data_IF_539158941762
#
_entry.id   IF_539158941762
#
_cell.length_a   1.000
_cell.length_b   1.000
_cell.length_c   1.000
_cell.angle_alpha   90.00
_cell.angle_beta   90.00
_cell.angle_gamma   90.00
#
_symmetry.space_group_name_H-M   'P 1'
#
loop_
_entity.id
_entity.type
_entity.pdbx_description
1 polymer ?
#
# COMPACT_ATOMS: atom_id res chain seq x y z
N UNK A 1 -11.10 -8.31 -5.95
CA UNK A 1 -10.56 -6.63 -5.90
C UNK A 1 -9.72 -5.88 -6.38
N UNK A 2 -8.43 -5.90 -6.23
CA UNK A 2 -7.53 -5.32 -6.77
C UNK A 2 -7.07 -5.19 -8.49
N UNK A 3 -7.10 -7.13 -8.95
CA UNK A 3 -7.29 -7.57 -10.23
C UNK A 3 -8.68 -7.65 -11.14
N UNK A 4 -9.37 -6.59 -10.81
CA UNK A 4 -10.46 -6.17 -11.68
C UNK A 4 -10.08 -4.93 -11.86
N UNK A 5 -9.41 -3.89 -11.63
CA UNK A 5 -8.94 -2.75 -12.08
C UNK A 5 -7.60 -2.33 -12.37
N UNK A 6 -6.55 -3.43 -11.88
CA UNK A 6 -5.13 -3.35 -12.33
C UNK A 6 -4.74 -4.72 -12.53
N UNK A 7 -3.47 -4.33 -13.38
CA UNK A 7 -2.30 -6.02 -13.35
C UNK A 7 -1.62 -5.81 -12.35
N UNK A 8 -1.35 -6.80 -11.49
CA UNK A 8 -0.95 -7.30 -10.37
C UNK A 8 0.17 -7.96 -10.46
N UNK A 9 1.45 -7.60 -10.27
CA UNK A 9 3.01 -8.64 -10.35
C UNK A 9 3.42 -8.23 -8.96
N UNK A 10 3.28 -9.80 -8.63
CA UNK A 10 3.82 -10.12 -6.97
C UNK A 10 4.91 -11.25 -7.32
N UNK A 11 6.25 -10.64 -6.81
CA UNK A 11 7.13 -11.55 -7.45
C UNK A 11 8.03 -11.38 -6.05
N UNK A 12 9.20 -12.91 -6.54
CA UNK A 12 9.64 -13.48 -5.40
C UNK A 12 10.95 -12.35 -5.41
N UNK A 13 11.52 -12.01 -4.80
CA UNK A 13 12.94 -11.26 -4.18
C UNK A 13 13.97 -12.44 -4.32
N UNK A 14 14.92 -12.29 -4.70
CA UNK A 14 16.05 -13.33 -4.57
C UNK A 14 16.57 -13.63 -3.31
N UNK A 15 17.10 -14.78 -3.16
CA UNK A 15 17.08 -15.95 -2.09
C UNK A 15 15.50 -15.85 -1.34
N UNK A 16 14.61 -15.72 -2.02
CA UNK A 16 12.84 -15.67 -1.23
C UNK A 16 12.10 -16.28 -2.02
N UNK A 17 10.98 -17.11 -1.58
CA UNK A 17 10.39 -17.87 -2.61
C UNK A 17 10.45 -18.90 -3.51
N UNK A 18 10.59 -18.54 -4.81
CA UNK A 18 10.71 -19.95 -5.85
C UNK A 18 11.78 -19.08 -6.92
N UNK A 19 12.38 -18.24 -6.13
CA UNK A 19 13.51 -17.29 -6.81
C UNK A 19 14.80 -18.10 -6.79
N UNK A 20 15.77 -18.32 -7.61
CA UNK A 20 16.95 -19.04 -7.52
C UNK A 20 17.45 -18.15 -8.26
N UNK A 21 18.83 -17.30 -8.01
CA UNK A 21 19.79 -16.88 -8.69
C UNK A 21 21.60 -17.58 -8.36
N UNK A 22 22.59 -17.53 -9.05
CA UNK A 22 23.79 -18.16 -8.75
C UNK A 22 24.15 -17.87 -7.08
N UNK A 23 23.73 -16.49 -6.64
CA UNK A 23 24.21 -16.18 -5.35
C UNK A 23 23.03 -15.69 -4.82
N UNK A 24 22.55 -16.80 -4.22
CA UNK A 24 20.77 -16.35 -3.69
C UNK A 24 21.68 -15.57 -2.25
N UNK A 25 22.57 -15.52 -1.31
CA UNK A 25 22.91 -15.24 -0.23
C UNK A 25 23.22 -13.56 -0.54
N UNK A 26 23.54 -12.99 -1.68
CA UNK A 26 24.19 -11.43 -1.97
C UNK A 26 22.51 -10.46 -1.90
N UNK A 27 22.41 -10.62 -1.07
CA UNK A 27 21.31 -9.05 -0.37
C UNK A 27 21.76 -7.92 -0.41
N UNK A 28 22.97 -8.04 -0.74
CA UNK A 28 23.09 -6.43 -0.91
C UNK A 28 22.02 -5.59 -1.62
N UNK A 29 21.65 -4.26 -1.07
CA UNK A 29 20.59 -3.02 -1.78
C UNK A 29 20.87 -3.11 -3.16
N UNK A 30 21.79 -2.66 -3.21
CA UNK A 30 22.47 -2.86 -5.31
C UNK A 30 21.75 -4.15 -5.92
N UNK A 31 22.47 -5.11 -5.93
CA UNK A 31 22.07 -6.30 -6.47
C UNK A 31 20.27 -6.59 -6.18
N UNK A 32 19.93 -6.27 -5.18
CA UNK A 32 18.35 -5.66 -4.91
C UNK A 32 17.44 -5.37 -6.22
N UNK A 33 18.13 -3.66 -6.49
CA UNK A 33 17.87 -3.26 -7.37
C UNK A 33 18.42 -3.37 -8.45
N UNK A 34 19.09 -3.57 -8.82
CA UNK A 34 19.17 -4.13 -10.37
C UNK A 34 18.26 -5.69 -10.17
N UNK A 35 18.16 -6.60 -9.63
CA UNK A 35 17.08 -7.64 -10.58
C UNK A 35 15.86 -7.16 -10.12
N UNK A 36 15.21 -6.83 -9.54
CA UNK A 36 14.11 -6.09 -9.66
C UNK A 36 14.12 -4.91 -10.80
N UNK A 37 14.99 -4.10 -11.17
CA UNK A 37 15.27 -3.56 -12.46
C UNK A 37 14.68 -4.41 -13.70
N UNK A 38 15.45 -5.74 -13.53
CA UNK A 38 15.49 -6.39 -14.71
C UNK A 38 13.78 -7.30 -15.04
N UNK A 39 13.54 -7.57 -13.36
CA UNK A 39 11.72 -8.47 -13.48
C UNK A 39 10.58 -7.16 -14.31
N UNK A 40 11.01 -5.44 -13.64
CA UNK A 40 9.85 -4.43 -14.05
C UNK A 40 10.36 -4.35 -15.71
N UNK A 41 11.53 -4.55 -16.10
CA UNK A 41 11.75 -4.30 -17.61
C UNK A 41 10.84 -5.83 -18.53
N UNK A 42 10.65 -6.61 -18.13
CA UNK A 42 10.33 -7.64 -18.66
C UNK A 42 8.62 -7.46 -18.63
N UNK A 43 7.94 -7.13 -17.31
CA UNK A 43 6.87 -7.61 -16.69
C UNK A 43 6.24 -5.89 -17.18
N UNK A 44 6.49 -5.01 -17.50
CA UNK A 44 5.57 -3.48 -17.90
C UNK A 44 6.09 -3.68 -19.20
N UNK A 45 4.93 -3.54 -19.98
CA UNK A 45 5.57 -3.29 -21.28
C UNK A 45 5.85 -2.42 -21.96
N UNK A 46 6.80 -2.42 -23.32
CA UNK A 46 7.33 -0.96 -23.48
C UNK A 46 6.53 0.46 -24.42
N UNK A 47 6.72 1.41 -23.58
CA UNK A 47 6.36 2.15 -23.97
C UNK A 47 6.39 2.38 -25.70
N UNK A 48 4.80 2.85 -26.23
CA UNK A 48 4.89 3.20 -27.61
C UNK A 48 4.92 4.63 -27.57
N UNK A 49 5.39 5.13 -28.42
CA UNK A 49 5.84 6.64 -29.17
C UNK A 49 4.58 6.77 -29.71
N UNK A 50 3.77 7.98 -29.11
CA UNK A 50 2.75 8.44 -29.87
C UNK A 50 3.16 8.67 -31.19
N UNK A 51 2.80 8.17 -32.08
CA UNK A 51 2.59 8.27 -33.52
C UNK A 51 1.20 9.16 -33.66
N UNK A 52 1.45 10.60 -34.58
CA UNK A 52 0.70 11.14 -34.74
C UNK A 52 -0.20 10.63 -35.51
N UNK A 53 -1.58 10.23 -35.14
CA UNK A 53 -2.77 9.42 -35.91
C UNK A 53 -3.31 8.20 -35.39
N UNK A 54 -2.04 7.01 -34.86
CA UNK A 54 -3.37 6.49 -33.49
C UNK A 54 -4.14 6.61 -32.74
N UNK A 55 -5.04 5.68 -32.28
CA UNK A 55 -6.12 6.23 -30.98
C UNK A 55 -5.11 6.28 -30.12
N UNK A 56 -4.97 7.03 -28.89
CA UNK A 56 -4.17 7.04 -27.62
C UNK A 56 -3.70 5.66 -27.12
N UNK A 57 -2.64 5.11 -27.21
CA UNK A 57 -2.66 4.04 -26.61
C UNK A 57 -1.86 4.49 -25.22
N UNK A 58 -2.95 4.95 -24.13
CA UNK A 58 -2.31 5.10 -23.15
C UNK A 58 -0.98 4.24 -22.32
N UNK A 59 0.00 4.77 -22.38
CA UNK A 59 1.41 4.08 -21.99
C UNK A 59 0.82 3.44 -20.61
N UNK A 60 1.32 2.11 -20.21
CA UNK A 60 1.15 1.64 -19.03
C UNK A 60 1.28 2.21 -17.87
N UNK A 61 0.65 2.48 -16.39
CA UNK A 61 1.23 3.41 -15.50
C UNK A 61 1.42 2.43 -14.44
N UNK A 62 2.12 2.63 -13.65
CA UNK A 62 2.90 1.74 -12.58
C UNK A 62 2.90 2.15 -11.56
N UNK A 63 2.86 1.69 -10.35
CA UNK A 63 3.40 1.69 -9.11
C UNK A 63 3.73 0.72 -8.22
N UNK A 64 4.80 1.16 -7.29
CA UNK A 64 5.58 0.01 -6.63
C UNK A 64 5.18 -0.02 -5.24
N UNK A 65 4.65 -0.81 -4.62
CA UNK A 65 4.42 -1.47 -3.35
C UNK A 65 5.20 -2.11 -2.76
N UNK A 66 5.95 -1.47 -1.26
CA UNK A 66 6.90 -2.46 -1.07
C UNK A 66 6.71 -2.60 0.65
N UNK A 67 6.88 -3.45 1.21
CA UNK A 67 7.03 -3.89 2.87
C UNK A 67 8.24 -3.96 3.27
N UNK A 68 8.69 -3.23 4.49
CA UNK A 68 9.69 -3.34 5.13
C UNK A 68 10.98 -3.27 4.07
N UNK A 69 12.33 -4.54 3.94
CA UNK A 69 13.01 -4.41 3.14
C UNK A 69 12.32 -4.26 1.57
N UNK A 70 11.07 -4.87 0.81
CA UNK A 70 10.80 -4.37 0.03
C UNK A 70 10.28 -2.97 -0.25
N UNK A 71 10.09 -1.98 0.96
CA UNK A 71 9.59 -0.42 0.71
C UNK A 71 11.01 -0.15 0.69
N UNK A 72 12.18 -0.44 1.30
CA UNK A 72 13.32 0.33 0.94
C UNK A 72 13.82 -0.20 -0.29
N UNK A 73 13.43 -0.90 -1.12
CA UNK A 73 13.68 -1.36 -2.40
C UNK A 73 12.60 -0.78 -3.50
N UNK A 74 10.93 -0.40 -2.84
CA UNK A 74 11.08 0.11 -3.93
C UNK A 74 11.16 1.78 -4.04
N UNK A 75 11.69 2.24 -3.06
CA UNK A 75 12.05 3.64 -3.12
C UNK A 75 13.72 3.95 -3.89
N UNK A 76 14.47 3.10 -3.63
CA UNK A 76 15.63 3.03 -4.08
C UNK A 76 15.48 2.70 -5.88
N UNK A 77 14.87 1.81 -6.18
CA UNK A 77 14.73 1.26 -7.66
C UNK A 77 13.48 2.92 -7.69
N UNK A 78 12.61 3.62 -7.17
CA UNK A 78 12.07 4.77 -8.04
C UNK A 78 13.43 5.95 -7.95
N UNK A 79 14.08 5.90 -7.23
CA UNK A 79 15.39 7.02 -7.41
C UNK A 79 16.12 6.76 -8.44
N UNK A 80 16.34 5.89 -8.99
CA UNK A 80 17.64 5.59 -9.74
C UNK A 80 16.48 5.73 -11.34
N UNK A 81 15.39 6.64 -11.21
CA UNK A 81 14.57 7.24 -12.82
C UNK A 81 14.72 5.90 -13.65
N UNK A 82 15.22 5.03 -13.40
CA UNK A 82 15.33 3.85 -15.13
C UNK A 82 13.20 3.32 -15.38
N UNK A 83 12.75 3.65 -14.38
CA UNK A 83 11.48 3.12 -14.60
C UNK A 83 10.26 3.98 -15.33
N UNK A 84 10.13 4.47 -16.41
CA UNK A 84 9.91 5.70 -17.13
C UNK A 84 8.12 5.85 -16.72
N UNK A 85 7.29 4.59 -16.68
CA UNK A 85 6.13 4.07 -16.34
C UNK A 85 5.48 4.46 -14.84
N UNK A 86 6.60 4.92 -13.80
CA UNK A 86 6.48 4.93 -12.60
C UNK A 86 6.01 6.22 -11.77
N UNK A 87 4.51 6.54 -11.56
CA UNK A 87 4.00 7.45 -11.38
C UNK A 87 3.90 7.50 -9.78
N UNK A 88 3.64 6.24 -9.23
CA UNK A 88 3.57 6.34 -7.44
C UNK A 88 4.52 4.52 -6.92
N UNK A 89 4.82 5.43 -5.56
CA UNK A 89 5.47 4.65 -4.17
C UNK A 89 4.73 4.56 -3.15
N UNK A 90 3.87 3.29 -2.84
CA UNK A 90 3.81 3.10 -1.64
C UNK A 90 4.96 2.22 -0.64
N UNK A 91 4.78 2.56 0.48
CA UNK A 91 6.10 1.95 1.56
C UNK A 91 5.19 1.72 2.78
N UNK A 92 5.16 0.30 3.25
CA UNK A 92 4.27 0.09 4.12
C UNK A 92 5.54 -0.56 4.90
N UNK A 93 4.83 -0.22 6.50
CA UNK A 93 5.61 -0.07 7.60
C UNK A 93 7.27 -0.26 8.09
N UNK A 94 8.00 0.86 7.28
CA UNK A 94 9.16 1.34 7.21
C UNK A 94 9.57 2.43 7.68
N UNK A 95 10.08 2.69 8.45
CA UNK A 95 10.89 4.38 8.77
C UNK A 95 12.52 4.11 8.60
N UNK A 96 12.87 5.24 8.21
CA UNK A 96 14.67 4.73 8.22
C UNK A 96 15.00 4.49 10.12
N UNK A 97 14.76 5.68 10.80
CA UNK A 97 14.71 6.32 12.40
C UNK A 97 14.51 4.43 13.18
N UNK A 98 13.22 4.30 12.76
CA UNK A 98 12.44 2.93 13.96
C UNK A 98 13.56 1.70 13.35
N UNK A 99 13.41 1.41 12.39
CA UNK A 99 14.24 0.14 11.51
C UNK A 99 15.93 0.17 11.59
N UNK A 100 16.61 1.18 12.04
CA UNK A 100 17.95 1.25 12.33
C UNK A 100 17.97 0.81 13.94
N UNK A 101 16.82 1.17 14.62
CA UNK A 101 16.50 1.12 16.13
C UNK A 101 16.17 -0.28 16.49
N UNK A 102 15.56 -1.02 15.45
CA UNK A 102 15.04 -2.59 15.77
C UNK A 102 16.04 -3.70 14.90
N UNK A 103 17.24 -2.55 14.36
CA UNK A 103 18.53 -4.09 13.47
C UNK A 103 19.00 -4.68 15.23
N UNK A 104 19.13 -3.29 16.05
CA UNK A 104 19.95 -4.25 17.27
C UNK A 104 19.08 -5.31 18.00
N UNK A 105 17.65 -5.48 17.64
CA UNK A 105 17.20 -6.41 18.23
C UNK A 105 16.75 -7.65 17.89
N UNK A 106 17.09 -7.32 16.05
CA UNK A 106 16.63 -8.26 15.40
C UNK A 106 17.23 -9.23 15.33
N UNK A 107 18.62 -9.72 15.88
CA UNK A 107 19.07 -11.31 16.52
C UNK A 107 18.40 -11.63 17.64
N UNK A 108 17.96 -11.37 18.46
CA UNK A 108 17.09 -11.59 19.64
C UNK A 108 15.45 -11.87 18.80
N UNK A 109 15.15 -11.59 18.34
CA UNK A 109 13.82 -12.02 16.98
C UNK A 109 14.03 -13.15 16.65
N UNK A 110 15.36 -13.25 16.03
CA UNK A 110 15.80 -14.19 15.43
C UNK A 110 15.90 -15.93 15.76
N UNK A 111 16.63 -15.45 16.91
CA UNK A 111 16.71 -16.53 17.78
C UNK A 111 15.54 -17.35 18.08
N UNK A 112 14.72 -16.57 18.60
CA UNK A 112 13.05 -17.04 19.10
C UNK A 112 12.42 -18.28 17.71
N UNK A 113 13.17 -18.14 16.72
CA UNK A 113 11.92 -18.90 15.54
C UNK A 113 12.91 -20.04 15.88
N UNK A 114 11.80 -20.66 15.54
CA UNK A 114 12.36 -22.46 15.77
C UNK A 114 13.18 -22.34 14.33
N UNK A 115 14.37 -23.39 14.51
CA UNK A 115 15.23 -23.69 13.47
C UNK A 115 14.81 -24.78 12.72
N UNK A 116 14.01 -25.41 13.13
CA UNK A 116 12.53 -26.40 12.17
C UNK A 116 11.27 -26.30 12.16
N UNK A 117 10.39 -26.90 11.58
CA UNK A 117 8.99 -27.53 11.45
C UNK A 117 9.02 -28.99 11.24
N UNK A 118 8.12 -29.98 11.56
CA UNK A 118 7.58 -31.10 11.44
C UNK A 118 6.74 -31.24 10.30
N UNK A 119 5.89 -29.74 10.01
CA UNK A 119 5.06 -29.55 9.47
C UNK A 119 4.81 -28.06 8.77
N UNK A 120 3.76 -28.05 7.73
CA UNK A 120 3.39 -26.85 7.39
C UNK A 120 2.33 -26.41 8.54
N UNK A 121 1.22 -27.23 9.14
CA UNK A 121 0.61 -27.29 9.60
C UNK A 121 1.27 -26.40 10.96
N UNK A 122 2.35 -26.66 11.95
CA UNK A 122 3.20 -26.64 12.83
C UNK A 122 3.79 -24.99 12.92
N UNK A 123 3.82 -25.26 11.47
CA UNK A 123 4.86 -23.84 11.14
C UNK A 123 3.72 -22.52 11.21
N UNK A 124 2.47 -22.58 10.60
CA UNK A 124 1.12 -22.15 10.52
C UNK A 124 0.51 -21.43 11.97
N UNK A 125 0.68 -22.16 12.94
CA UNK A 125 0.50 -22.72 14.39
C UNK A 125 1.19 -21.78 15.41
N UNK A 126 2.93 -22.13 15.00
CA UNK A 126 3.53 -20.81 15.48
C UNK A 126 3.89 -19.58 14.73
N UNK A 127 3.17 -19.21 13.38
CA UNK A 127 3.07 -17.82 12.75
C UNK A 127 2.21 -17.00 13.95
N UNK A 128 1.06 -17.75 13.78
CA UNK A 128 0.06 -16.87 14.13
C UNK A 128 -0.01 -16.82 16.09
N UNK A 129 0.78 -17.81 16.97
CA UNK A 129 1.30 -17.62 18.08
C UNK A 129 2.19 -16.98 18.63
N UNK A 130 3.03 -16.87 17.54
CA UNK A 130 4.02 -15.68 17.65
C UNK A 130 4.01 -14.09 17.48
N UNK A 131 2.51 -13.96 17.10
CA UNK A 131 2.44 -12.95 16.91
C UNK A 131 3.12 -11.86 15.49
N UNK A 132 3.56 -12.77 14.69
CA UNK A 132 3.81 -12.24 13.39
C UNK A 132 3.05 -11.60 12.10
N UNK A 133 1.81 -12.90 12.38
CA UNK A 133 0.16 -12.36 11.37
C UNK A 133 -0.18 -12.80 12.29
N UNK A 134 -1.42 -12.18 11.99
CA UNK A 134 -2.69 -12.05 13.23
C UNK A 134 -4.16 -13.42 12.23
N UNK A 135 -3.97 -12.73 10.75
CA UNK A 135 -4.91 -13.68 9.79
C UNK A 135 -4.58 -15.08 9.48
N UNK A 136 -5.43 -15.68 9.71
CA UNK A 136 -5.06 -16.99 9.64
C UNK A 136 -5.49 -17.42 8.32
N UNK A 137 -6.15 -16.79 7.43
CA UNK A 137 -5.90 -17.17 6.06
C UNK A 137 -4.88 -16.54 5.01
N UNK A 138 -4.31 -15.18 5.73
CA UNK A 138 -3.29 -14.89 5.04
C UNK A 138 -1.78 -15.95 5.42
N UNK A 139 -1.79 -16.30 6.40
CA UNK A 139 -0.39 -17.09 7.04
C UNK A 139 -0.75 -18.47 5.92
N UNK A 140 -1.93 -19.42 5.99
CA UNK A 140 -2.02 -20.56 5.49
C UNK A 140 -1.71 -20.47 4.39
N UNK A 141 -1.91 -19.40 3.28
CA UNK A 141 -0.90 -19.02 1.83
C UNK A 141 0.18 -18.49 2.19
N UNK A 142 1.21 -17.77 2.93
CA UNK A 142 2.14 -17.01 3.01
C UNK A 142 3.34 -17.86 3.89
N UNK A 143 3.45 -18.73 4.62
CA UNK A 143 4.14 -19.28 5.28
C UNK A 143 4.85 -20.68 3.89
N UNK A 144 3.83 -21.15 4.09
CA UNK A 144 5.05 -22.49 3.21
C UNK A 144 5.82 -21.50 1.86
N UNK A 145 5.84 -20.82 1.50
CA UNK A 145 6.37 -20.38 0.78
C UNK A 145 7.79 -19.68 1.34
N UNK A 146 7.65 -19.44 2.37
CA UNK A 146 8.83 -18.72 3.64
C UNK A 146 9.75 -20.19 3.86
N UNK A 147 9.39 -21.60 3.33
CA UNK A 147 9.88 -22.59 3.97
C UNK A 147 10.40 -23.64 2.40
N UNK A 148 11.61 -23.97 3.28
CA UNK A 148 11.93 -25.39 2.12
C UNK A 148 11.87 -26.53 3.09
N UNK A 149 11.27 -28.03 2.12
CA UNK A 149 11.63 -29.05 2.53
C UNK A 149 12.97 -29.77 2.80
N UNK A 150 13.07 -30.38 3.26
CA UNK A 150 14.75 -31.59 3.44
C UNK A 150 14.46 -32.86 3.11
N UNK A 151 15.16 -33.90 2.83
CA UNK A 151 15.53 -35.33 2.58
C UNK A 151 14.67 -35.48 3.68
N UNK A 152 14.66 -35.62 4.86
CA UNK A 152 14.38 -36.07 6.02
C UNK A 152 12.82 -35.74 6.20
N UNK A 153 12.13 -35.01 5.15
CA UNK A 153 10.83 -34.17 5.57
C UNK A 153 10.50 -33.09 5.99
N UNK A 154 11.87 -32.98 7.06
CA UNK A 154 11.69 -31.19 7.94
C UNK A 154 11.31 -30.60 7.46
N UNK A 155 11.03 -29.44 8.04
CA UNK A 155 11.21 -28.02 7.53
C UNK A 155 11.61 -26.95 7.74
N UNK A 156 12.73 -26.05 6.97
CA UNK A 156 13.78 -24.99 7.45
C UNK A 156 13.20 -23.95 6.84
N UNK A 157 13.69 -22.58 7.15
CA UNK A 157 13.21 -21.46 6.86
C UNK A 157 14.67 -21.11 5.53
N UNK A 158 13.45 -20.61 4.48
CA UNK A 158 14.25 -20.76 2.92
C UNK A 158 14.91 -19.43 2.81
N UNK A 159 14.88 -18.93 3.67
CA UNK A 159 15.89 -17.24 3.68
C UNK A 159 17.31 -17.67 5.13
N UNK A 160 18.43 -17.82 5.31
CA UNK A 160 18.84 -17.75 6.44
C UNK A 160 19.13 -15.86 6.01
N UNK A 161 17.78 -15.47 6.87
CA UNK A 161 17.79 -13.99 7.36
C UNK A 161 19.07 -13.81 8.29
N UNK A 162 19.55 -14.39 9.31
CA UNK A 162 20.24 -13.89 10.08
C UNK A 162 21.87 -13.96 8.68
N UNK A 163 21.86 -14.52 8.10
CA UNK A 163 23.69 -14.43 7.28
C UNK A 163 23.11 -13.05 6.62
N UNK A 164 22.26 -12.19 6.14
CA UNK A 164 22.45 -10.80 5.35
C UNK A 164 22.36 -10.02 6.32
N UNK A 165 22.30 -10.06 7.81
CA UNK A 165 22.84 -9.03 8.84
C UNK A 165 24.02 -8.02 8.62
N UNK A 166 24.79 -7.88 7.98
CA UNK A 166 26.21 -7.76 7.10
C UNK A 166 25.05 -6.30 6.41
N UNK A 167 24.21 -6.74 5.30
CA UNK A 167 23.27 -5.88 4.53
C UNK A 167 22.35 -4.72 5.45
N UNK A 168 21.63 -5.14 6.21
CA UNK A 168 20.65 -4.39 7.20
C UNK A 168 20.99 -2.77 7.33
N UNK A 169 21.77 -2.08 7.51
CA UNK A 169 22.26 -1.34 7.79
C UNK A 169 21.55 -0.36 6.78
N UNK A 170 22.87 -0.82 5.33
CA UNK A 170 22.41 -0.32 4.18
C UNK A 170 21.30 -0.48 3.72
N UNK A 171 20.48 -1.22 3.74
CA UNK A 171 19.07 -1.73 3.17
C UNK A 171 18.23 -0.10 3.88
N UNK A 172 17.97 0.49 5.27
CA UNK A 172 17.73 1.73 5.15
C UNK A 172 18.35 2.76 5.44
N UNK A 173 19.65 3.12 5.85
CA UNK A 173 20.15 4.17 5.83
C UNK A 173 19.97 5.07 4.46
N UNK A 174 19.81 6.21 4.90
CA UNK A 174 19.34 7.31 4.22
C UNK A 174 17.92 7.43 3.67
N UNK A 175 17.28 6.23 3.54
CA UNK A 175 16.12 5.51 3.28
C UNK A 175 14.70 7.00 3.17
N UNK A 176 14.44 7.66 4.44
CA UNK A 176 13.46 8.45 4.61
C UNK A 176 13.89 9.95 3.71
N UNK A 177 14.95 10.10 3.95
CA UNK A 177 15.53 11.32 2.77
C UNK A 177 15.46 11.71 1.55
N UNK A 178 15.98 9.74 0.80
CA UNK A 178 15.42 9.28 -0.49
C UNK A 178 14.07 9.35 -0.88
N UNK A 179 13.08 8.77 -0.28
CA UNK A 179 11.75 8.73 -0.41
C UNK A 179 11.39 10.12 -0.35
N UNK A 180 11.61 11.16 0.49
CA UNK A 180 10.96 12.48 0.44
C UNK A 180 11.86 13.46 -0.72
N UNK A 181 12.48 12.89 -1.10
CA UNK A 181 13.40 13.54 -2.77
C UNK A 181 12.57 12.77 -4.29
N UNK A 182 12.15 11.64 -4.01
CA UNK A 182 10.76 11.07 -5.12
C UNK A 182 10.01 12.27 -5.39
N UNK A 183 10.21 12.03 -7.07
CA UNK A 183 9.29 12.92 -7.77
C UNK A 183 7.64 12.29 -8.29
N UNK A 184 7.41 11.33 -8.20
CA UNK A 184 6.65 10.62 -7.64
C UNK A 184 5.80 10.42 -6.31
N UNK A 185 4.27 10.21 -7.11
CA UNK A 185 3.30 10.46 -5.78
C UNK A 185 3.90 9.06 -4.86
N UNK A 186 3.49 9.62 -3.72
CA UNK A 186 4.10 8.68 -2.40
C UNK A 186 2.91 8.81 -0.93
N UNK A 187 3.03 7.35 -0.94
CA UNK A 187 2.25 6.85 0.43
C UNK A 187 2.91 6.08 1.37
N UNK A 188 2.99 6.38 2.24
CA UNK A 188 3.49 5.79 3.57
C UNK A 188 1.65 4.85 4.34
N UNK A 189 2.02 3.78 4.52
CA UNK A 189 1.11 2.92 5.48
C UNK A 189 1.80 2.26 6.37
N UNK A 190 1.49 2.74 8.11
CA UNK A 190 1.81 2.66 9.42
C UNK A 190 0.91 1.67 9.93
N UNK A 191 1.55 1.17 11.34
CA UNK A 191 0.28 0.12 11.81
C UNK A 191 0.10 1.73 13.25
N UNK A 192 1.21 2.18 13.60
CA UNK A 192 1.40 3.09 14.36
C UNK A 192 1.91 4.66 14.18
N UNK A 193 1.29 5.61 14.09
CA UNK A 193 2.01 7.10 14.29
C UNK A 193 2.95 7.72 14.93
N UNK A 194 3.10 6.85 15.94
CA UNK A 194 4.64 7.16 16.65
C UNK A 194 5.83 6.04 16.25
N UNK A 195 5.91 6.03 14.94
CA UNK A 195 7.13 5.14 14.35
C UNK A 195 7.61 6.67 13.32
N UNK A 196 7.04 7.18 12.88
CA UNK A 196 7.95 8.19 12.10
C UNK A 196 9.18 9.07 12.70
N UNK A 197 9.96 9.17 12.19
CA UNK A 197 10.98 9.93 12.05
C UNK A 197 11.34 11.34 11.87
N UNK A 198 12.22 12.49 12.66
CA UNK A 198 12.15 13.34 12.63
C UNK A 198 11.88 14.11 10.93
N UNK A 199 12.89 13.52 10.35
CA UNK A 199 12.54 13.64 8.50
C UNK A 199 11.44 13.57 7.88
N UNK A 200 10.73 12.10 8.07
CA UNK A 200 9.52 12.22 7.60
C UNK A 200 8.14 12.65 8.57
N UNK A 201 8.55 13.00 9.46
CA UNK A 201 7.43 13.93 10.34
C UNK A 201 7.64 15.38 9.82
N UNK A 202 8.69 15.64 9.40
CA UNK A 202 8.56 17.00 8.61
C UNK A 202 8.16 17.21 7.62
N UNK A 203 8.41 16.11 6.25
CA UNK A 203 7.67 15.97 5.30
C UNK A 203 6.30 15.85 5.36
N UNK A 204 5.50 14.66 6.50
CA UNK A 204 4.40 14.82 6.46
C UNK A 204 3.75 16.37 6.79
N UNK A 205 4.36 16.82 8.01
CA UNK A 205 3.91 17.96 8.32
C UNK A 205 3.67 19.23 6.83
N UNK A 206 4.44 18.93 6.18
CA UNK A 206 5.16 20.06 4.79
C UNK A 206 4.05 18.78 3.80
N UNK A 207 3.13 18.37 3.83
CA UNK A 207 2.31 16.84 3.43
C UNK A 207 3.07 16.82 1.62
N UNK A 208 4.17 16.18 1.85
CA UNK A 208 5.41 15.77 1.06
C UNK A 208 4.65 14.46 0.90
N UNK A 209 3.98 13.43 1.28
CA UNK A 209 3.47 11.87 0.92
C UNK A 209 1.57 12.13 1.91
N UNK A 210 1.35 11.25 1.70
CA UNK A 210 0.14 10.47 2.14
C UNK A 210 0.52 9.54 3.12
N UNK A 211 0.17 9.76 4.31
CA UNK A 211 0.30 8.67 5.66
C UNK A 211 -1.20 8.15 5.82
N UNK A 212 -1.10 6.87 5.76
CA UNK A 212 -2.42 5.94 6.29
C UNK A 212 -1.86 5.48 7.72
N UNK A 213 -2.72 5.12 8.71
CA UNK A 213 -2.60 4.13 9.66
C UNK A 213 -3.88 3.17 9.74
N UNK A 214 -3.07 1.87 9.63
CA UNK A 214 -3.77 0.70 9.97
C UNK A 214 -3.46 -0.57 11.07
N UNK A 215 -4.19 0.05 12.44
CA UNK A 215 -4.09 -0.19 13.83
C UNK A 215 -4.08 -1.36 14.10
N UNK A 216 -4.96 -1.88 13.56
CA UNK A 216 -5.80 -3.20 13.65
C UNK A 216 -4.43 -4.36 13.08
N UNK A 217 -2.97 -3.42 13.27
CA UNK A 217 -2.17 -4.80 12.22
C UNK A 217 -0.73 -5.36 12.98
N UNK A 218 -0.15 -6.35 13.08
CA UNK A 218 1.35 -6.09 13.67
C UNK A 218 2.20 -5.73 12.48
N UNK A 219 3.53 -6.32 12.36
CA UNK A 219 4.53 -6.27 11.20
C UNK A 219 3.73 -6.03 9.87
N UNK A 220 3.11 -7.46 9.46
CA UNK A 220 2.81 -7.72 8.31
C UNK A 220 1.36 -7.11 8.20
N UNK A 221 1.61 -5.44 7.58
CA UNK A 221 0.07 -5.18 7.45
C UNK A 221 -0.61 -5.53 6.46
N UNK A 222 0.29 -5.72 5.30
CA UNK A 222 -0.51 -6.26 4.12
C UNK A 222 -1.00 -7.98 4.53
N UNK A 223 -0.54 -8.46 5.48
CA UNK A 223 -1.28 -9.72 5.50
C UNK A 223 -2.40 -9.61 6.87
N UNK A 224 -2.26 -8.53 7.86
CA UNK A 224 -3.34 -8.86 8.68
C UNK A 224 -4.50 -7.62 8.12
N UNK A 225 -4.39 -6.63 7.33
CA UNK A 225 -5.07 -5.82 6.77
C UNK A 225 -5.39 -5.95 5.57
N UNK A 226 -5.77 -7.04 4.64
CA UNK A 226 -5.70 -7.07 3.39
C UNK A 226 -6.63 -6.22 2.61
N UNK A 227 -7.83 -6.14 3.13
CA UNK A 227 -9.00 -5.37 2.78
C UNK A 227 -8.44 -3.64 2.58
N UNK A 228 -7.90 -3.23 3.69
CA UNK A 228 -7.40 -1.95 3.62
C UNK A 228 -5.95 -1.43 2.87
N UNK A 229 -5.16 -2.51 3.13
CA UNK A 229 -4.52 -2.33 2.14
C UNK A 229 -4.89 -2.09 0.60
N UNK A 230 -5.25 -3.12 -0.04
CA UNK A 230 -6.11 -2.97 -1.40
C UNK A 230 -7.31 -2.04 -1.89
N UNK A 231 -7.70 -1.47 -0.82
CA UNK A 231 -8.63 -0.05 -0.74
C UNK A 231 -7.27 1.01 -0.77
N UNK A 232 -6.62 0.91 0.06
CA UNK A 232 -5.38 2.30 0.21
C UNK A 232 -4.69 1.95 -1.89
N UNK A 233 -4.24 0.64 -1.97
CA UNK A 233 -3.44 0.71 -3.35
C UNK A 233 -4.59 1.13 -4.37
N UNK A 234 -6.11 0.71 -4.49
CA UNK A 234 -7.12 1.60 -5.60
C UNK A 234 -7.18 2.66 -5.52
N UNK A 235 -7.58 3.46 -4.41
CA UNK A 235 -7.07 4.97 -4.07
C UNK A 235 -6.13 5.45 -4.53
N UNK A 236 -4.69 5.09 -4.33
CA UNK A 236 -3.49 6.07 -4.37
C UNK A 236 -3.59 5.53 -6.04
N UNK A 237 -3.96 4.60 -6.78
CA UNK A 237 -3.71 4.22 -8.36
C UNK A 237 -5.00 5.18 -9.17
N UNK A 238 -6.00 5.39 -8.82
CA UNK A 238 -7.17 6.39 -9.01
C UNK A 238 -6.69 7.72 -9.19
N UNK A 239 -5.77 8.21 -8.24
CA UNK A 239 -5.57 9.41 -7.77
C UNK A 239 -4.62 9.50 -8.91
N UNK A 240 -3.16 8.92 -9.28
CA UNK A 240 -2.31 8.89 -9.76
C UNK A 240 -2.73 8.86 -11.21
N UNK A 241 -3.29 8.03 -11.89
CA UNK A 241 -4.25 8.50 -13.06
C UNK A 241 -5.09 9.47 -13.36
N UNK A 242 -5.71 10.46 -12.53
CA UNK A 242 -6.45 11.50 -12.45
C UNK A 242 -5.16 12.41 -12.76
N UNK A 243 -4.42 12.70 -12.21
CA UNK A 243 -3.24 13.39 -12.40
C UNK A 243 -2.90 14.07 -13.53
N UNK A 244 -2.47 12.92 -14.19
CA UNK A 244 -1.57 12.75 -15.91
C UNK A 244 -3.11 12.70 -16.84
N UNK A 245 -4.00 12.89 -16.57
CA UNK A 245 -5.02 12.73 -18.00
C UNK A 245 -5.65 14.06 -17.96
N UNK A 246 -5.02 15.16 -17.00
CA UNK A 246 -5.65 16.83 -17.46
C UNK A 246 -6.61 17.06 -17.05
N UNK A 247 -7.80 16.10 -17.29
CA UNK A 247 -9.42 16.10 -16.51
C UNK A 247 -9.67 16.38 -15.72
N UNK A 248 -9.22 17.77 -14.94
CA UNK A 248 -9.78 18.32 -13.50
C UNK A 248 -11.02 19.16 -14.25
N UNK A 249 -11.11 19.80 -15.04
CA UNK A 249 -11.68 20.60 -15.66
C UNK A 249 -12.53 19.85 -16.99
N UNK A 250 -13.79 19.72 -17.37
CA UNK A 250 -14.41 19.54 -18.77
C UNK A 250 -14.06 20.96 -19.34
N UNK A 251 -14.11 21.11 -21.05
CA UNK A 251 -14.02 22.48 -21.39
C UNK A 251 -14.62 23.22 -20.70
N UNK A 252 -15.60 22.98 -20.27
CA UNK A 252 -16.93 24.37 -19.30
C UNK A 252 -16.56 24.39 -17.96
N UNK A 253 -15.44 24.05 -17.26
CA UNK A 253 -14.91 23.96 -15.86
C UNK A 253 -16.10 23.85 -14.60
N UNK A 254 -16.44 22.50 -15.39
CA UNK A 254 -17.74 21.92 -14.05
C UNK A 254 -17.36 20.50 -13.61
N UNK A 255 -17.15 20.55 -12.62
CA UNK A 255 -16.47 19.12 -12.01
C UNK A 255 -17.37 18.04 -12.69
N UNK A 256 -16.82 17.33 -13.08
CA UNK A 256 -17.11 15.65 -13.43
C UNK A 256 -17.62 14.93 -12.07
N UNK A 257 -18.48 14.73 -11.40
CA UNK A 257 -18.93 14.26 -10.31
C UNK A 257 -18.74 12.38 -11.11
N UNK A 258 -18.54 11.39 -10.25
CA UNK A 258 -18.15 10.45 -10.18
C UNK A 258 -20.05 9.70 -10.45
N UNK A 259 -20.30 8.89 -11.53
CA UNK A 259 -21.27 8.44 -11.78
C UNK A 259 -22.05 7.34 -10.99
N UNK A 260 -21.57 7.66 -9.90
CA UNK A 260 -22.65 6.95 -8.89
C UNK A 260 -24.10 7.38 -8.23
N UNK A 261 -23.73 8.87 -8.72
CA UNK A 261 -24.97 9.40 -7.80
C UNK A 261 -26.41 9.33 -8.65
N UNK A 262 -26.27 9.51 -10.14
CA UNK A 262 -27.29 9.26 -10.97
C UNK A 262 -28.80 8.52 -10.45
N UNK A 263 -28.23 6.77 -9.88
CA UNK A 263 -28.81 6.13 -9.67
C UNK A 263 -29.37 6.31 -8.41
N UNK A 264 -28.77 6.80 -7.46
CA UNK A 264 -28.84 7.11 -5.88
C UNK A 264 -30.17 8.22 -6.06
N UNK A 265 -29.85 9.02 -6.97
CA UNK A 265 -30.85 10.53 -7.44
C UNK A 265 -32.35 9.99 -7.99
N UNK A 266 -32.06 8.86 -8.87
CA UNK A 266 -33.20 7.98 -9.61
C UNK A 266 -34.02 7.49 -8.54
N UNK A 267 -33.36 7.20 -7.45
CA UNK A 267 -34.11 6.27 -6.11
C UNK A 267 -34.61 6.86 -5.37
N UNK A 268 -33.84 7.72 -5.13
CA UNK A 268 -34.86 9.26 -3.96
C UNK A 268 -35.98 9.82 -4.71
N UNK A 269 -35.57 10.26 -5.97
CA UNK A 269 -37.14 10.84 -6.76
C UNK A 269 -38.16 9.54 -6.87
N UNK A 270 -38.04 8.56 -7.09
CA UNK A 270 -39.06 7.82 -6.75
C UNK A 270 -39.53 7.45 -5.85
N UNK A 271 -39.35 7.56 -4.61
CA UNK A 271 -39.53 7.85 -3.36
C UNK A 271 -40.28 8.64 -3.25
N UNK A 272 -39.86 9.82 -3.29
CA UNK A 272 -40.75 11.40 -3.16
C UNK A 272 -41.94 11.45 -4.57
N UNK A 273 -41.95 10.91 -5.42
CA UNK A 273 -43.20 10.27 -5.94
C UNK A 273 -43.49 9.85 -5.81
N UNK A 274 -43.98 8.61 -4.44
CA UNK A 274 -44.84 8.05 -4.31
C UNK A 274 -45.48 8.72 -2.82
N UNK A 275 -45.75 9.39 -2.32
CA UNK A 275 -45.94 10.08 -1.35
C UNK A 275 -47.64 11.10 -1.88
N UNK A 276 -48.73 10.36 -1.39
CA UNK A 276 -49.63 11.16 -1.93
C UNK A 276 -49.71 12.85 -0.87
N UNK A 277 -50.21 13.55 -1.89
CA UNK A 277 -50.55 14.84 -1.53
C UNK A 277 -51.74 15.39 -1.38
N UNK A 278 -52.55 15.36 -0.37
CA UNK A 278 -54.04 16.37 0.42
C UNK A 278 -53.41 16.58 1.35
N UNK A 279 -53.18 17.97 1.40
CA UNK A 279 -54.48 18.90 1.26
C UNK A 279 -54.47 20.21 1.65
N UNK A 280 -54.91 21.04 1.00
CA UNK A 280 -54.55 22.81 0.51
C UNK A 280 -55.63 23.56 1.39
N UNK A 281 -54.78 24.39 2.20
CA UNK A 281 -54.93 25.88 2.54
C UNK A 281 -56.68 26.39 3.09
N UNK A 282 -57.13 27.27 3.68
CA UNK A 282 -56.32 28.68 3.71
C UNK A 282 -56.25 29.62 4.73
N UNK A 283 -54.96 30.74 4.55
CA UNK A 283 -55.26 32.35 5.16
C UNK A 283 -56.52 32.86 6.43
N UNK A 284 -55.67 33.56 7.01
CA UNK A 284 -56.34 35.16 7.06
C UNK A 284 -55.20 35.65 8.21
N UNK A 285 -54.38 37.18 8.01
CA UNK A 285 -54.16 37.80 9.85
C UNK A 285 -55.14 38.62 10.45
N UNK A 286 -54.18 39.93 10.93
CA UNK A 286 -53.86 39.90 12.29
C UNK A 286 -54.67 40.99 13.44
N UNK A 287 -54.03 40.37 14.81
CA UNK A 287 -54.76 41.84 15.95
C UNK A 287 -53.85 41.59 17.00
N UNK A 288 -53.39 42.77 17.41
CA UNK A 288 -53.03 43.52 18.41
C UNK A 288 -52.20 42.61 19.81
N UNK A 289 -51.61 42.82 20.17
CA UNK A 289 -50.75 43.77 21.26
C UNK A 289 -50.98 43.19 22.72
N UNK A 290 -50.87 43.30 24.22
CA UNK A 290 -49.25 42.76 24.24
C UNK A 290 -49.27 42.44 25.76
N UNK A 291 -48.14 41.94 26.22
CA UNK A 291 -48.06 42.17 27.84
C UNK A 291 -47.61 40.79 28.68
N UNK A 292 -46.68 39.97 29.03
CA UNK A 292 -46.50 40.48 30.51
C UNK A 292 -45.13 39.71 31.09
N UNK A 293 -44.41 40.22 31.67
CA UNK A 293 -43.61 39.23 32.11
C UNK A 293 -43.22 38.52 33.10
N UNK A 294 -42.53 37.68 33.76
CA UNK A 294 -41.77 36.22 34.61
C UNK A 294 -42.47 36.36 35.77
N UNK A 295 -42.26 35.46 36.61
CA UNK A 295 -41.13 34.49 36.79
C UNK A 295 -41.78 33.00 37.22
N UNK A 296 -41.17 31.87 37.00
CA UNK A 296 -39.89 31.08 38.11
C UNK A 296 -38.78 30.31 37.40
#
# INVERSE_FOLDING_TARGET
MLKETCTLHAFDLRGHGQTHTAHDDDLCIDTLVQDTLHILNHVIPPMTPKTDGAADSENPQSIIVGHSLGGALAVRVAATGKVPSLVGVMVIDVVEGTAMASLKHMGAILERRPSRFRSYKDAIHWALHSGTVHNQEAVEVSIPSQLTQLEDGSLVWRTDLASSAKYWHDWFIGLSKQFLSLKEAKVLVLAGSDRLDTELMRGQMMGKFEMRLMYSSGHAIQEDCPHEVANAIAEFSSRCARVISGNVFGPDGVPKQPNKDLALAERLAKARAMIPKDSILPAVHPTARPNKLPPQ
#
